data_IF_612090057153
#
_entry.id   IF_612090057153
#
_cell.length_a   1.000
_cell.length_b   1.000
_cell.length_c   1.000
_cell.angle_alpha   90.00
_cell.angle_beta   90.00
_cell.angle_gamma   90.00
#
_symmetry.space_group_name_H-M   'P 1'
#
loop_
_entity.id
_entity.type
_entity.pdbx_description
1 polymer ?
#
# COMPACT_ATOMS: atom_id res chain seq x y z
N UNK A 1 -12.50 12.43 -20.29
CA UNK A 1 -11.46 12.81 -20.01
C UNK A 1 -11.12 11.45 -19.18
N UNK A 2 -9.68 11.28 -19.75
CA UNK A 2 -9.13 10.06 -19.71
C UNK A 2 -8.62 9.83 -17.87
N UNK A 3 -8.94 8.95 -17.18
CA UNK A 3 -9.11 8.56 -15.59
C UNK A 3 -7.42 8.24 -15.83
N UNK A 4 -6.53 8.34 -16.73
CA UNK A 4 -4.91 7.97 -16.49
C UNK A 4 -4.28 9.37 -16.88
N UNK A 5 -3.35 9.82 -16.34
CA UNK A 5 -2.50 11.03 -17.15
C UNK A 5 -1.84 10.37 -17.93
N UNK A 6 -1.85 10.88 -18.88
CA UNK A 6 -2.02 10.09 -20.55
C UNK A 6 -0.19 10.64 -20.80
N UNK A 7 0.23 11.21 -20.24
CA UNK A 7 1.92 11.72 -20.57
C UNK A 7 2.77 10.64 -20.69
N UNK A 8 2.69 9.52 -19.94
CA UNK A 8 3.76 8.45 -19.77
C UNK A 8 3.35 6.96 -20.79
N UNK A 9 4.46 6.23 -21.07
CA UNK A 9 3.78 5.83 -21.94
C UNK A 9 3.49 4.07 -22.02
N UNK A 10 3.53 3.61 -20.49
CA UNK A 10 2.56 2.81 -20.06
C UNK A 10 0.92 3.49 -20.22
N UNK A 11 1.08 4.65 -19.63
CA UNK A 11 -0.49 4.74 -19.79
C UNK A 11 -1.20 5.53 -21.33
N UNK A 12 -0.38 5.36 -22.21
CA UNK A 12 -0.72 5.23 -23.30
C UNK A 12 -1.09 3.97 -24.31
N UNK A 13 -0.02 3.08 -23.67
CA UNK A 13 -0.40 1.63 -23.94
C UNK A 13 -1.55 0.76 -23.33
N UNK A 14 -2.02 1.27 -22.09
CA UNK A 14 -3.35 1.16 -21.25
C UNK A 14 -4.49 1.67 -22.59
N UNK A 15 -4.63 3.13 -22.32
CA UNK A 15 -5.39 3.54 -23.16
C UNK A 15 -5.75 3.58 -24.77
N UNK A 16 -4.59 2.99 -25.35
CA UNK A 16 -4.88 2.15 -26.33
C UNK A 16 -5.65 1.20 -26.56
N UNK A 17 -5.36 0.07 -25.56
CA UNK A 17 -5.73 -1.14 -25.82
C UNK A 17 -7.06 -0.97 -25.05
N UNK A 18 -7.54 -0.22 -24.28
CA UNK A 18 -8.84 0.47 -23.96
C UNK A 18 -9.95 0.73 -24.87
N UNK A 19 -9.17 1.15 -25.63
CA UNK A 19 -10.05 1.85 -26.75
C UNK A 19 -10.29 0.66 -27.97
N UNK A 20 -9.30 -0.38 -27.96
CA UNK A 20 -9.14 -1.11 -28.83
C UNK A 20 -10.31 -2.13 -28.35
N UNK A 21 -10.45 -2.60 -27.06
CA UNK A 21 -11.10 -3.38 -26.45
C UNK A 21 -12.47 -3.08 -26.50
N UNK A 22 -13.21 -1.84 -26.21
CA UNK A 22 -13.93 -0.79 -26.15
C UNK A 22 -14.69 -1.55 -27.76
N UNK A 23 -14.52 -1.30 -28.81
CA UNK A 23 -14.78 -1.30 -29.91
C UNK A 23 -14.63 -2.68 -30.15
N UNK A 24 -14.02 -3.44 -29.92
CA UNK A 24 -14.22 -5.52 -29.89
C UNK A 24 -15.46 -5.85 -29.58
N UNK A 25 -16.09 -6.74 -30.04
CA UNK A 25 -17.40 -7.52 -29.68
C UNK A 25 -17.17 -8.23 -28.86
N UNK A 26 -18.02 -8.36 -27.45
CA UNK A 26 -17.79 -9.28 -26.11
C UNK A 26 -17.45 -10.52 -26.53
N UNK A 27 -17.23 -11.43 -27.25
CA UNK A 27 -16.99 -12.51 -26.92
C UNK A 27 -15.64 -12.48 -27.53
N UNK A 28 -15.13 -11.44 -28.01
CA UNK A 28 -13.54 -11.62 -28.38
C UNK A 28 -12.73 -10.79 -27.15
N UNK A 29 -13.23 -10.09 -26.02
CA UNK A 29 -12.84 -9.45 -24.94
C UNK A 29 -11.71 -10.58 -24.03
N UNK A 30 -12.18 -11.80 -24.16
CA UNK A 30 -11.52 -12.37 -22.80
C UNK A 30 -9.92 -12.93 -23.78
N UNK A 31 -10.24 -12.56 -25.19
CA UNK A 31 -9.07 -13.39 -25.99
C UNK A 31 -8.05 -12.19 -25.82
N UNK A 32 -8.61 -10.95 -26.12
CA UNK A 32 -7.79 -9.77 -26.40
C UNK A 32 -7.32 -9.45 -24.83
N UNK A 33 -7.95 -9.88 -23.59
CA UNK A 33 -7.40 -9.67 -22.62
C UNK A 33 -5.94 -10.35 -22.01
N UNK A 34 -6.38 -11.48 -22.37
CA UNK A 34 -5.16 -12.50 -22.59
C UNK A 34 -4.00 -12.40 -23.37
N UNK A 35 -3.96 -12.13 -24.67
CA UNK A 35 -2.98 -11.02 -25.04
C UNK A 35 -2.17 -10.37 -25.02
N UNK A 36 -3.25 -9.30 -24.23
CA UNK A 36 -2.71 -8.44 -23.23
C UNK A 36 -1.89 -8.19 -21.90
N UNK A 37 -2.06 -9.56 -21.14
CA UNK A 37 -2.25 -9.15 -20.32
C UNK A 37 -0.67 -9.47 -19.52
N UNK A 38 0.43 -9.92 -20.95
CA UNK A 38 2.27 -9.84 -20.31
C UNK A 38 2.72 -8.26 -20.75
N UNK A 39 1.86 -7.91 -21.56
CA UNK A 39 2.26 -6.64 -21.74
C UNK A 39 1.84 -5.45 -21.07
N UNK A 40 1.20 -5.61 -19.86
CA UNK A 40 0.01 -4.58 -19.49
C UNK A 40 0.52 -4.31 -17.95
N UNK A 41 0.52 -5.73 -17.15
CA UNK A 41 0.74 -6.34 -16.24
C UNK A 41 2.00 -6.48 -15.30
N UNK A 42 2.11 -6.54 -14.59
CA UNK A 42 3.40 -6.62 -13.45
C UNK A 42 3.48 -7.10 -12.50
N UNK A 43 4.62 -8.27 -12.18
CA UNK A 43 4.27 -8.45 -10.62
C UNK A 43 4.70 -7.48 -10.13
N UNK A 44 4.21 -7.19 -9.08
CA UNK A 44 4.68 -6.12 -7.58
C UNK A 44 3.90 -6.07 -6.52
N UNK A 45 4.77 -5.81 -5.23
CA UNK A 45 4.56 -5.92 -4.18
C UNK A 45 3.58 -4.45 -3.81
N UNK A 46 2.49 -4.18 -3.61
CA UNK A 46 2.04 -3.09 -2.91
C UNK A 46 2.22 -3.08 -1.44
N UNK A 47 1.76 -1.99 -0.89
CA UNK A 47 1.88 -1.54 0.33
C UNK A 47 0.99 -0.01 0.16
N UNK A 48 -0.12 -0.74 1.28
CA UNK A 48 -1.28 0.74 1.23
C UNK A 48 -1.10 1.18 2.74
N UNK A 49 -1.02 1.99 3.01
CA UNK A 49 -0.92 2.56 4.31
C UNK A 49 -2.23 3.47 4.82
N UNK A 50 -2.74 3.72 6.01
CA UNK A 50 -3.79 4.35 6.48
C UNK A 50 -3.22 5.25 7.72
N UNK A 51 -3.65 6.49 7.99
CA UNK A 51 -3.36 7.00 9.11
C UNK A 51 -4.34 6.98 10.68
N UNK A 52 -3.64 6.63 11.07
CA UNK A 52 -4.88 6.54 12.39
C UNK A 52 -5.42 7.76 13.21
N UNK A 53 -6.35 7.92 13.72
CA UNK A 53 -7.48 8.77 14.14
C UNK A 53 -7.43 10.17 13.34
N UNK A 54 -7.05 9.99 11.57
CA UNK A 54 -6.73 11.50 10.70
C UNK A 54 -8.31 12.09 10.99
N UNK A 55 -8.85 12.03 11.43
CA UNK A 55 -10.71 12.89 11.05
C UNK A 55 -10.90 13.34 12.52
N UNK A 56 -10.09 12.63 13.49
CA UNK A 56 -10.29 13.26 14.81
C UNK A 56 -9.27 13.97 14.86
N UNK A 57 -8.38 14.25 14.68
CA UNK A 57 -6.96 15.33 14.64
C UNK A 57 -7.31 16.00 13.65
N UNK A 58 -7.64 16.01 12.27
CA UNK A 58 -8.15 17.63 11.71
C UNK A 58 -9.43 18.21 11.97
N UNK A 59 -10.34 17.64 13.02
CA UNK A 59 -11.31 17.82 13.91
C UNK A 59 -10.53 19.01 15.27
N UNK A 60 -10.02 18.33 15.73
CA UNK A 60 -9.09 18.90 17.23
C UNK A 60 -7.85 20.17 16.46
N UNK A 61 -7.35 19.92 15.51
CA UNK A 61 -5.97 20.52 15.70
C UNK A 61 -5.83 20.99 13.84
N UNK A 62 -7.01 21.13 13.23
CA UNK A 62 -7.10 21.55 11.91
C UNK A 62 -6.77 20.89 10.90
N UNK A 63 -6.82 20.74 9.50
CA UNK A 63 -6.18 20.08 8.65
C UNK A 63 -4.70 20.74 8.01
N UNK A 64 -4.74 22.07 8.20
CA UNK A 64 -2.99 22.47 7.95
C UNK A 64 -2.00 21.44 9.26
N UNK A 65 -2.59 21.94 10.01
CA UNK A 65 -1.63 20.93 11.46
C UNK A 65 -1.19 20.25 10.77
N UNK A 66 -2.30 18.93 10.46
CA UNK A 66 -2.05 17.60 10.28
C UNK A 66 -1.66 17.79 8.80
N UNK A 67 -1.78 18.35 7.27
CA UNK A 67 -1.00 18.59 6.38
C UNK A 67 0.85 18.65 6.74
N UNK A 68 1.03 19.60 7.55
CA UNK A 68 2.57 19.97 7.69
C UNK A 68 2.86 18.69 8.24
N UNK A 69 2.55 18.09 9.18
CA UNK A 69 3.44 17.09 9.92
C UNK A 69 3.42 15.50 8.36
N UNK A 70 2.14 15.80 8.33
CA UNK A 70 2.69 14.93 7.48
C UNK A 70 3.63 14.95 6.23
N UNK A 71 3.52 16.11 5.35
CA UNK A 71 4.49 16.36 4.00
C UNK A 71 5.48 16.41 4.71
N UNK A 72 5.81 16.84 5.92
CA UNK A 72 7.46 16.63 6.27
C UNK A 72 7.80 15.07 6.53
N UNK A 73 7.08 14.16 7.24
CA UNK A 73 6.72 12.32 7.12
C UNK A 73 7.21 11.83 5.80
N UNK A 74 6.09 12.50 4.39
CA UNK A 74 6.77 12.24 3.00
C UNK A 74 7.81 12.17 2.66
N UNK A 75 7.99 13.65 2.88
CA UNK A 75 9.29 14.30 2.43
C UNK A 75 10.88 13.27 2.95
N UNK A 76 10.87 12.92 4.60
CA UNK A 76 11.50 12.01 5.03
C UNK A 76 11.33 10.79 4.55
N UNK A 77 10.48 10.09 4.59
CA UNK A 77 9.95 8.32 4.08
C UNK A 77 10.42 8.16 2.58
N UNK A 78 10.00 9.46 1.69
CA UNK A 78 10.33 9.22 0.32
C UNK A 78 11.91 8.55 -0.01
N UNK A 79 12.87 8.98 0.48
CA UNK A 79 14.17 8.62 0.39
C UNK A 79 14.54 7.31 1.13
N UNK A 80 13.95 6.53 2.51
CA UNK A 80 13.77 6.04 3.03
C UNK A 80 13.42 4.38 2.19
N UNK A 81 12.14 4.65 1.88
CA UNK A 81 10.94 3.70 0.94
C UNK A 81 12.14 3.38 -0.17
N UNK A 82 12.85 4.24 -1.31
CA UNK A 82 13.57 3.97 -2.30
C UNK A 82 14.73 3.68 -1.57
N UNK A 83 15.70 3.62 -0.99
CA UNK A 83 16.54 2.53 -0.33
C UNK A 83 16.28 1.35 -0.11
N UNK A 84 15.02 1.12 0.02
CA UNK A 84 14.57 -0.03 0.90
C UNK A 84 14.05 -0.89 -1.33
N UNK A 85 14.58 -0.61 -1.78
CA UNK A 85 13.93 -0.93 -3.43
C UNK A 85 12.10 -0.43 -3.39
N UNK A 86 12.25 0.68 -3.08
CA UNK A 86 10.11 0.61 -2.79
C UNK A 86 9.92 2.18 -3.94
N UNK A 87 9.04 2.48 -4.35
CA UNK A 87 8.67 3.97 -4.27
C UNK A 87 7.27 4.75 -3.84
N UNK A 88 7.32 5.34 -3.78
CA UNK A 88 5.85 5.93 -3.43
C UNK A 88 5.50 5.89 -5.08
N UNK A 89 3.89 6.02 -5.00
CA UNK A 89 3.31 5.86 -6.38
C UNK A 89 2.12 7.34 -6.25
N UNK A 90 1.67 7.26 -4.90
CA UNK A 90 0.87 8.52 -4.65
C UNK A 90 0.54 8.79 -3.65
N UNK A 91 -0.22 9.52 -2.54
CA UNK A 91 -0.21 10.48 -1.73
C UNK A 91 -1.59 10.07 -2.13
N UNK A 92 -2.76 10.06 -1.08
CA UNK A 92 -4.34 10.38 -1.34
C UNK A 92 -5.03 10.00 0.04
N UNK A 93 -5.04 11.81 0.14
CA UNK A 93 -5.42 12.16 1.19
C UNK A 93 -4.45 12.21 2.78
N UNK A 94 -4.65 11.13 3.55
CA UNK A 94 -3.64 10.62 4.47
C UNK A 94 -2.94 9.40 4.38
N UNK A 95 -3.59 8.50 3.26
CA UNK A 95 -2.51 7.43 2.87
C UNK A 95 -1.66 7.56 1.63
N UNK A 96 -0.23 6.62 1.99
CA UNK A 96 0.51 6.07 0.85
C UNK A 96 0.11 4.69 0.41
N UNK A 97 0.35 5.14 -1.13
CA UNK A 97 0.40 4.32 -1.91
C UNK A 97 2.11 3.48 -2.14
N UNK A 98 2.41 2.62 -1.94
CA UNK A 98 4.13 2.48 -2.38
C UNK A 98 3.84 0.68 -3.20
N UNK A 99 4.81 1.22 -4.20
CA UNK A 99 5.35 0.17 -5.10
C UNK A 99 6.39 -0.40 -5.10
N UNK A 100 7.26 -2.33 -4.71
CA UNK A 100 8.02 -2.92 -4.89
C UNK A 100 8.01 -4.02 -5.95
N UNK A 101 9.38 -4.27 -5.88
CA UNK A 101 9.55 -5.51 -6.78
C UNK A 101 9.03 -6.72 -6.46
N UNK A 102 9.33 -6.95 -4.83
CA UNK A 102 8.97 -8.24 -4.05
C UNK A 102 8.27 -7.66 -3.35
N UNK A 103 7.59 -9.13 -2.28
CA UNK A 103 7.14 -9.15 -1.26
C UNK A 103 8.00 -8.54 0.15
N UNK A 104 9.01 -9.28 0.30
CA UNK A 104 10.28 -8.92 0.93
C UNK A 104 10.87 -7.32 1.07
N UNK A 105 10.94 -6.83 0.17
CA UNK A 105 11.16 -5.73 -0.23
C UNK A 105 10.01 -4.76 0.09
N UNK A 106 9.08 -5.11 -0.02
CA UNK A 106 7.45 -4.64 0.91
C UNK A 106 7.96 -4.31 2.36
N UNK A 107 8.19 -5.51 3.03
CA UNK A 107 8.46 -5.66 4.25
C UNK A 107 9.19 -4.71 4.64
N UNK A 108 10.47 -4.96 4.01
CA UNK A 108 11.42 -3.72 4.30
C UNK A 108 11.06 -2.73 4.06
N UNK A 109 10.18 -2.17 3.44
CA UNK A 109 9.60 -0.89 2.89
C UNK A 109 8.91 -0.22 4.42
N UNK A 110 7.91 -1.32 4.55
CA UNK A 110 7.35 -0.47 6.03
C UNK A 110 7.97 -0.53 7.18
N UNK A 111 9.14 -1.51 7.27
CA UNK A 111 9.57 -0.84 8.43
C UNK A 111 11.05 0.39 8.59
N UNK A 112 11.29 0.70 7.09
CA UNK A 112 11.92 2.17 6.62
C UNK A 112 11.31 3.07 7.14
N UNK A 113 9.61 3.20 6.45
CA UNK A 113 8.38 3.88 6.46
C UNK A 113 8.27 3.95 8.15
N UNK A 114 8.21 2.73 9.12
CA UNK A 114 8.02 2.64 10.67
C UNK A 114 9.07 3.93 11.66
N UNK A 115 10.25 3.45 11.11
CA UNK A 115 11.58 3.83 11.66
C UNK A 115 11.56 5.83 10.80
N UNK A 116 10.82 6.00 10.01
CA UNK A 116 10.53 7.38 9.45
C UNK A 116 10.07 7.82 10.56
N UNK A 117 8.68 7.14 10.85
CA UNK A 117 7.77 7.86 11.26
C UNK A 117 8.17 7.77 12.91
N UNK A 118 9.05 7.26 13.80
CA UNK A 118 9.61 7.42 15.15
C UNK A 118 10.91 8.91 14.82
N UNK A 119 11.43 9.05 14.11
CA UNK A 119 12.28 10.26 13.42
C UNK A 119 11.16 11.52 14.08
N UNK A 120 10.14 11.85 12.82
CA UNK A 120 9.09 12.40 13.09
C UNK A 120 8.15 12.67 14.01
N UNK A 121 8.21 11.95 14.87
CA UNK A 121 6.96 11.64 16.25
C UNK A 121 8.19 12.44 17.46
N UNK A 122 9.57 12.29 17.12
CA UNK A 122 10.19 12.16 18.37
C UNK A 122 10.36 13.61 18.98
N UNK A 123 10.11 14.09 20.56
CA UNK A 123 9.15 14.93 21.06
C UNK A 123 7.84 15.33 21.09
N UNK A 124 7.20 15.05 19.86
CA UNK A 124 5.53 15.24 19.97
C UNK A 124 4.94 14.19 21.08
N UNK A 125 3.84 14.90 21.84
CA UNK A 125 3.14 14.36 22.47
C UNK A 125 2.57 13.52 22.10
N UNK A 126 2.05 12.34 22.69
CA UNK A 126 0.95 11.19 21.92
C UNK A 126 -0.25 11.45 21.15
N UNK A 127 -0.69 12.35 21.63
CA UNK A 127 -1.69 13.01 20.67
C UNK A 127 -1.51 13.49 19.02
N UNK A 128 -0.12 14.03 19.17
CA UNK A 128 -0.01 14.68 17.86
C UNK A 128 1.23 13.48 16.77
N UNK A 129 1.09 12.23 17.44
CA UNK A 129 2.49 11.69 16.80
C UNK A 129 1.34 10.51 15.61
N UNK A 130 2.27 10.33 14.14
CA UNK A 130 1.34 9.65 13.77
C UNK A 130 1.78 8.55 13.56
N UNK A 131 0.49 7.44 13.76
CA UNK A 131 0.64 6.17 13.28
C UNK A 131 -0.28 5.37 12.41
N UNK A 132 0.28 4.53 11.55
CA UNK A 132 -0.13 3.80 10.66
C UNK A 132 -0.42 2.54 10.79
N UNK A 133 -1.19 2.03 10.00
CA UNK A 133 -1.96 0.74 9.64
C UNK A 133 -1.35 0.76 8.26
N UNK A 134 -0.70 -0.85 7.95
CA UNK A 134 -0.59 -1.13 6.67
C UNK A 134 -1.14 -2.51 6.09
N UNK A 135 -1.42 -2.44 4.89
CA UNK A 135 -1.76 -3.75 4.11
C UNK A 135 -1.02 -3.98 3.11
N UNK A 136 -0.39 -5.36 3.27
CA UNK A 136 0.69 -5.74 1.72
C UNK A 136 0.19 -6.59 0.76
N UNK A 137 0.40 -6.31 0.09
CA UNK A 137 -0.30 -7.47 -1.09
C UNK A 137 0.93 -7.80 -1.95
N UNK A 138 0.52 -9.15 -2.85
CA UNK A 138 1.16 -9.21 -3.99
C UNK A 138 0.94 -10.00 -5.06
N UNK A 139 0.96 -9.65 -6.18
CA UNK A 139 0.33 -10.05 -7.49
C UNK A 139 0.63 -9.34 -8.69
N UNK A 140 -0.26 -9.55 -9.68
CA UNK A 140 -0.66 -9.28 -11.28
C UNK A 140 -1.25 -7.57 -11.00
N UNK A 141 -0.60 -6.44 -11.41
CA UNK A 141 -0.91 -5.24 -11.68
C UNK A 141 -0.94 -4.19 -12.44
N UNK A 142 -1.93 -3.46 -12.81
CA UNK A 142 -1.43 -2.62 -13.73
C UNK A 142 -0.79 -1.40 -13.23
N UNK A 143 -0.37 -1.27 -13.83
CA UNK A 143 1.26 -0.10 -13.68
C UNK A 143 0.85 1.33 -14.20
N UNK A 144 -0.26 1.73 -14.64
CA UNK A 144 0.05 3.30 -15.63
C UNK A 144 0.80 4.58 -14.70
N UNK A 145 1.22 5.41 -15.11
CA UNK A 145 1.79 6.74 -14.49
C UNK A 145 0.92 7.21 -13.65
N UNK A 146 1.54 6.80 -12.06
CA UNK A 146 1.37 7.60 -11.15
C UNK A 146 -0.14 7.01 -10.65
N UNK A 147 -0.25 5.71 -11.06
CA UNK A 147 -1.20 4.66 -10.16
C UNK A 147 -1.28 3.34 -10.31
N UNK A 148 -1.58 2.39 -9.49
CA UNK A 148 -1.94 1.14 -9.62
C UNK A 148 -3.18 0.67 -9.60
N UNK A 149 -3.42 -0.84 -10.09
CA UNK A 149 -4.53 -1.33 -10.29
C UNK A 149 -4.42 -2.61 -10.44
N UNK A 150 -5.27 -3.70 -9.55
CA UNK A 150 -5.29 -5.23 -9.69
C UNK A 150 -6.07 -5.65 -8.27
N UNK A 151 -6.13 -6.62 -8.17
CA UNK A 151 -6.67 -7.24 -6.41
C UNK A 151 -6.10 -7.28 -5.60
N UNK A 152 -4.67 -7.24 -5.78
CA UNK A 152 -3.73 -7.12 -4.47
C UNK A 152 -3.73 -5.87 -4.35
N UNK A 153 -4.12 -4.69 -5.28
CA UNK A 153 -4.20 -3.31 -4.71
C UNK A 153 -5.27 -3.15 -3.66
N UNK A 154 -6.76 -3.55 -4.49
CA UNK A 154 -7.72 -3.69 -3.43
C UNK A 154 -7.45 -4.09 -2.10
N UNK A 155 -7.04 -5.47 -2.24
CA UNK A 155 -6.87 -5.91 -0.67
C UNK A 155 -5.41 -5.68 0.10
N UNK A 156 -4.65 -4.92 -0.26
CA UNK A 156 -3.58 -3.94 0.16
C UNK A 156 -4.28 -2.47 1.19
N UNK A 157 -5.45 -2.13 -0.06
CA UNK A 157 -5.85 -1.10 0.72
C UNK A 157 -6.88 -1.48 1.79
N UNK A 158 -7.75 -2.68 1.24
CA UNK A 158 -8.84 -3.21 2.43
C UNK A 158 -8.20 -3.60 4.09
N UNK A 159 -6.83 -4.15 3.82
CA UNK A 159 -5.90 -4.35 5.02
C UNK A 159 -5.63 -3.54 5.59
N UNK A 160 -4.85 -2.30 4.79
CA UNK A 160 -4.43 -1.48 5.68
C UNK A 160 -5.72 -0.23 6.26
N UNK A 161 -6.84 0.15 5.48
CA UNK A 161 -7.80 1.24 5.87
C UNK A 161 -8.92 -0.10 6.93
N UNK A 162 -9.02 -0.55 6.73
CA UNK A 162 -10.58 -1.25 7.01
C UNK A 162 -10.06 -2.58 8.61
N UNK A 163 -9.00 -3.18 7.81
CA UNK A 163 -8.67 -4.23 8.78
C UNK A 163 -7.23 -3.99 10.26
N UNK A 164 -6.43 -3.29 9.66
CA UNK A 164 -5.21 -3.78 10.12
C UNK A 164 -5.57 -2.29 11.52
N UNK A 165 -5.47 -2.38 12.79
CA UNK A 165 -5.09 -1.99 13.94
C UNK A 165 -4.08 -0.97 13.84
N UNK A 166 -4.28 0.71 14.15
CA UNK A 166 -3.15 1.21 14.88
C UNK A 166 -1.74 0.80 14.84
N UNK A 167 -0.57 0.76 13.91
CA UNK A 167 0.63 0.39 14.11
C UNK A 167 1.20 -1.21 13.66
N UNK A 168 -0.16 -1.82 13.04
CA UNK A 168 -0.47 -3.11 12.63
C UNK A 168 -0.05 -2.83 10.93
N UNK A 169 0.82 -4.31 10.81
CA UNK A 169 1.07 -4.65 9.12
C UNK A 169 0.76 -5.91 8.60
N UNK A 170 -0.93 -6.06 8.31
CA UNK A 170 -1.53 -6.87 7.56
C UNK A 170 -0.80 -7.72 6.48
N UNK A 171 -0.86 -9.10 5.89
CA UNK A 171 -0.32 -9.07 4.55
C UNK A 171 -1.37 -10.08 4.04
N UNK A 172 -1.20 -10.06 2.48
CA UNK A 172 -2.32 -11.11 1.82
C UNK A 172 -1.77 -12.38 1.70
N UNK A 173 -2.50 -13.65 1.69
CA UNK A 173 -1.76 -15.04 1.48
C UNK A 173 -0.84 -14.89 0.57
N UNK A 174 -1.41 -14.43 -1.07
CA UNK A 174 -0.49 -13.89 -1.69
C UNK A 174 1.22 -13.56 -1.48
N UNK A 175 1.35 -12.22 -0.75
CA UNK A 175 2.06 -11.60 -0.34
C UNK A 175 3.08 -12.39 0.62
N UNK A 176 2.49 -12.69 1.58
CA UNK A 176 2.89 -13.96 2.87
C UNK A 176 3.61 -15.50 2.01
N UNK A 177 2.89 -15.57 0.92
CA UNK A 177 3.38 -16.66 0.14
C UNK A 177 4.90 -16.64 -0.20
N UNK A 178 5.03 -15.37 -0.79
CA UNK A 178 5.95 -14.91 -1.74
C UNK A 178 7.47 -14.61 -0.92
N UNK A 179 7.02 -14.19 0.59
CA UNK A 179 8.40 -13.94 1.66
C UNK A 179 9.71 -14.87 1.27
N UNK A 180 10.76 -14.01 1.44
CA UNK A 180 11.87 -15.38 1.77
C UNK A 180 11.78 -15.57 3.12
N UNK A 181 12.58 -17.03 3.59
CA UNK A 181 12.84 -17.19 5.04
C UNK A 181 13.11 -16.49 6.10
N UNK A 182 13.93 -15.63 5.59
CA UNK A 182 14.33 -14.63 6.56
C UNK A 182 13.15 -13.85 7.54
N UNK A 183 12.42 -13.27 6.18
CA UNK A 183 10.99 -12.39 6.44
C UNK A 183 9.82 -13.17 7.06
N UNK A 184 9.77 -14.45 6.56
CA UNK A 184 8.83 -15.59 7.10
C UNK A 184 9.00 -15.66 8.46
N UNK A 185 9.88 -15.65 9.14
CA UNK A 185 10.19 -15.59 10.19
C UNK A 185 9.47 -14.69 11.31
N UNK A 186 8.97 -13.86 10.65
CA UNK A 186 8.72 -12.24 11.19
C UNK A 186 7.14 -12.58 11.14
N UNK A 187 6.33 -13.25 10.38
CA UNK A 187 5.29 -13.20 9.94
C UNK A 187 4.64 -14.70 11.44
N UNK A 188 3.44 -14.30 11.10
CA UNK A 188 2.47 -15.09 12.07
C UNK A 188 0.73 -15.35 11.40
N UNK A 189 0.40 -16.07 11.84
CA UNK A 189 -0.83 -15.96 11.15
C UNK A 189 -1.91 -15.44 12.35
N UNK A 190 -2.86 -14.68 11.61
CA UNK A 190 -3.70 -13.63 12.37
C UNK A 190 -4.76 -13.76 12.24
N UNK A 191 -5.69 -13.82 11.41
CA UNK A 191 -7.28 -13.52 11.49
C UNK A 191 -7.79 -14.00 10.21
N UNK A 192 -8.80 -15.06 10.19
CA UNK A 192 -9.35 -14.90 8.92
C UNK A 192 -10.29 -13.59 8.33
N UNK A 193 -10.52 -12.88 6.95
CA UNK A 193 -11.48 -11.90 6.96
C UNK A 193 -12.27 -12.17 6.07
N UNK A 194 -13.36 -11.66 5.83
CA UNK A 194 -14.03 -11.74 4.44
C UNK A 194 -13.79 -10.85 3.47
N UNK A 195 -13.63 -10.64 2.57
CA UNK A 195 -13.84 -9.92 0.88
C UNK A 195 -13.88 -10.29 0.20
N UNK A 196 -15.15 -9.79 -0.38
CA UNK A 196 -16.05 -9.96 -1.46
C UNK A 196 -16.91 -11.53 -0.96
N UNK A 197 -17.03 -11.74 -0.16
CA UNK A 197 -18.03 -12.55 -0.21
C UNK A 197 -17.34 -14.01 0.44
N UNK A 198 -15.96 -13.87 0.47
CA UNK A 198 -14.91 -14.99 0.27
C UNK A 198 -13.74 -15.15 1.47
N UNK A 199 -13.88 -15.59 2.20
CA UNK A 199 -13.16 -16.09 3.27
C UNK A 199 -11.30 -16.40 3.21
N UNK A 200 -10.72 -15.10 3.57
CA UNK A 200 -9.12 -14.67 3.03
C UNK A 200 -8.27 -15.04 4.60
N UNK A 201 -7.62 -16.02 4.75
CA UNK A 201 -6.74 -16.38 5.79
C UNK A 201 -5.57 -15.08 5.38
N UNK A 202 -5.49 -13.48 6.99
CA UNK A 202 -4.57 -12.33 6.66
C UNK A 202 -3.18 -13.01 7.61
N UNK A 203 -2.22 -12.53 7.01
CA UNK A 203 -0.82 -12.93 8.15
C UNK A 203 -0.41 -11.19 8.96
N UNK A 204 -0.12 -11.44 9.92
CA UNK A 204 0.39 -10.53 10.55
C UNK A 204 2.45 -10.24 10.31
N UNK A 205 2.74 -9.18 10.48
CA UNK A 205 4.15 -8.84 10.25
C UNK A 205 4.45 -8.20 11.60
N UNK A 206 4.97 -9.11 12.06
CA UNK A 206 6.12 -8.41 13.13
C UNK A 206 6.50 -6.81 12.92
N UNK A 207 6.95 -5.77 13.21
CA UNK A 207 7.44 -4.72 12.65
C UNK A 207 8.71 -4.42 13.83
N UNK A 208 9.91 -4.38 13.12
CA UNK A 208 10.94 -4.12 13.85
C UNK A 208 10.90 -2.83 14.47
N UNK A 209 11.28 -2.97 16.10
CA UNK A 209 11.05 -2.39 17.06
C UNK A 209 9.97 -1.29 17.27
N UNK A 210 9.07 -2.22 17.74
CA UNK A 210 7.99 -1.56 18.94
C UNK A 210 8.34 -1.50 20.30
N UNK A 211 9.41 -0.75 20.73
CA UNK A 211 9.35 -0.98 22.19
C UNK A 211 7.65 -0.61 22.68
N UNK A 212 7.07 -1.65 22.96
CA UNK A 212 5.64 -1.94 23.97
C UNK A 212 4.94 -0.11 24.45
N UNK A 213 4.38 0.79 23.82
CA UNK A 213 3.83 1.74 24.30
C UNK A 213 2.93 0.87 25.12
N UNK A 214 3.07 1.04 26.70
CA UNK A 214 2.35 1.05 27.32
C UNK A 214 0.90 1.81 27.54
N UNK A 215 0.03 0.76 27.89
CA UNK A 215 -1.44 1.82 27.34
C UNK A 215 -1.31 2.29 28.93
N UNK A 216 -1.32 3.70 29.06
CA UNK A 216 -1.75 4.30 30.06
C UNK A 216 -3.37 4.31 30.14
N UNK A 217 -3.71 3.49 31.03
CA UNK A 217 -5.29 3.16 31.29
C UNK A 217 -5.70 4.78 31.92
#
# INVERSE_FOLDING_TARGET
MSLFRTNGPRSRRLASFLKRRARSAPARRPELDCAAFPSLFRKRAVVFTDTADFTLRTARDGILHFLMVFDRFVTEARPSVARAGGRLVKVEGDSLLLSFDDATAACRGVDAVESCLRQVNRGRPPGERLVFSYGIGYGDVLEPEGDLFGLEVNLASKLGEDLAEPGEALLTPSAAAALDRAMLRRVASHRVVTFLGRTVPVQRLKLRSRRRIRRVR
#
